data_IF_087052239130
#
_entry.id   IF_087052239130
#
_cell.length_a   1.000
_cell.length_b   1.000
_cell.length_c   1.000
_cell.angle_alpha   90.00
_cell.angle_beta   90.00
_cell.angle_gamma   90.00
#
_symmetry.space_group_name_H-M   'P 1'
#
loop_
_entity.id
_entity.type
_entity.pdbx_description
1 polymer ?
#
# COMPACT_ATOMS: atom_id res chain seq x y z
N UNK A 1 -30.53 -12.42 -21.15
CA UNK A 1 -29.53 -13.78 -21.26
C UNK A 1 -28.73 -13.51 -19.60
N UNK A 2 -28.46 -14.39 -19.22
CA UNK A 2 -27.62 -14.14 -17.61
C UNK A 2 -26.61 -13.82 -18.02
N UNK A 3 -25.65 -13.33 -17.52
CA UNK A 3 -24.16 -12.42 -17.86
C UNK A 3 -23.44 -13.51 -17.08
N UNK A 4 -22.43 -13.98 -17.87
CA UNK A 4 -21.43 -14.62 -17.72
C UNK A 4 -20.31 -13.69 -16.88
N UNK A 5 -19.63 -14.98 -16.05
CA UNK A 5 -18.78 -14.20 -15.14
C UNK A 5 -17.60 -13.87 -16.16
N UNK A 6 -16.65 -14.64 -17.10
CA UNK A 6 -16.21 -14.20 -17.97
C UNK A 6 -16.16 -12.64 -18.90
N UNK A 7 -17.29 -12.45 -19.09
CA UNK A 7 -18.21 -11.39 -20.10
C UNK A 7 -17.75 -9.93 -18.67
N UNK A 8 -18.10 -10.47 -17.62
CA UNK A 8 -18.07 -9.45 -16.58
C UNK A 8 -16.34 -9.02 -16.41
N UNK A 9 -15.56 -10.10 -16.22
CA UNK A 9 -14.28 -9.97 -15.94
C UNK A 9 -13.43 -9.71 -17.07
N UNK A 10 -13.36 -9.65 -18.63
CA UNK A 10 -13.12 -9.09 -19.59
C UNK A 10 -13.45 -7.51 -19.78
N UNK A 11 -15.14 -6.98 -19.48
CA UNK A 11 -15.75 -6.03 -19.70
C UNK A 11 -14.52 -5.16 -18.45
N UNK A 12 -14.23 -5.32 -17.14
CA UNK A 12 -13.84 -4.90 -15.98
C UNK A 12 -12.05 -4.79 -16.00
N UNK A 13 -11.02 -5.59 -17.11
CA UNK A 13 -10.10 -5.85 -17.36
C UNK A 13 -10.15 -4.45 -19.00
N UNK A 14 -11.01 -4.94 -19.54
CA UNK A 14 -10.84 -3.31 -20.26
C UNK A 14 -10.89 -2.20 -19.48
N UNK A 15 -11.81 -2.03 -19.14
CA UNK A 15 -12.16 -0.65 -17.92
C UNK A 15 -10.66 -0.28 -17.17
N UNK A 16 -9.90 -1.28 -16.61
CA UNK A 16 -8.73 -1.18 -15.97
C UNK A 16 -7.44 0.08 -16.83
N UNK A 17 -7.33 -0.95 -18.55
CA UNK A 17 -6.23 -0.47 -18.94
C UNK A 17 -6.94 1.40 -19.57
N UNK A 18 -8.10 1.67 -19.68
CA UNK A 18 -8.44 2.93 -20.17
C UNK A 18 -8.31 4.07 -19.01
N UNK A 19 -7.57 3.67 -18.21
CA UNK A 19 -7.92 4.69 -17.13
C UNK A 19 -8.82 5.78 -16.42
N UNK A 20 -9.93 5.08 -16.95
CA UNK A 20 -11.41 5.59 -17.13
C UNK A 20 -12.21 6.15 -15.49
N UNK A 21 -11.39 6.98 -14.72
CA UNK A 21 -11.39 7.10 -13.77
C UNK A 21 -12.82 8.11 -13.75
N UNK A 22 -13.59 8.26 -14.95
CA UNK A 22 -14.43 8.84 -15.06
C UNK A 22 -15.95 8.77 -15.01
N UNK A 23 -16.17 7.14 -14.95
CA UNK A 23 -17.60 6.59 -14.15
C UNK A 23 -17.44 5.71 -13.26
N UNK A 24 -17.37 6.58 -11.89
CA UNK A 24 -18.04 5.79 -10.68
C UNK A 24 -19.21 4.69 -11.11
N UNK A 25 -20.08 4.99 -12.05
CA UNK A 25 -21.35 4.53 -12.25
C UNK A 25 -21.14 3.28 -12.85
N UNK A 26 -20.00 3.48 -13.96
CA UNK A 26 -20.15 2.23 -14.66
C UNK A 26 -19.41 1.31 -13.85
N UNK A 27 -18.14 1.95 -13.10
CA UNK A 27 -17.70 0.64 -12.00
C UNK A 27 -18.70 0.07 -10.79
N UNK A 28 -19.43 1.00 -10.50
CA UNK A 28 -20.80 0.50 -9.56
C UNK A 28 -21.41 -0.40 -10.15
N UNK A 29 -21.78 -0.65 -11.07
CA UNK A 29 -22.62 -1.30 -12.24
C UNK A 29 -22.23 -2.63 -12.19
N UNK A 30 -20.84 -2.62 -12.70
CA UNK A 30 -19.90 -3.82 -13.40
C UNK A 30 -19.76 -4.57 -12.25
N UNK A 31 -19.28 -3.87 -10.37
CA UNK A 31 -19.21 -4.77 -9.05
C UNK A 31 -20.58 -5.39 -8.79
N UNK A 32 -21.86 -4.60 -8.92
CA UNK A 32 -23.36 -5.24 -8.21
C UNK A 32 -23.46 -6.36 -9.56
N UNK A 33 -23.04 -6.12 -11.05
CA UNK A 33 -23.31 -6.96 -12.11
C UNK A 33 -22.98 -8.60 -11.45
N UNK A 34 -21.04 -8.50 -11.04
CA UNK A 34 -20.57 -9.73 -10.83
C UNK A 34 -20.99 -9.90 -9.05
N UNK A 35 -21.43 -9.20 -8.46
CA UNK A 35 -21.88 -9.57 -6.73
C UNK A 35 -23.12 -10.21 -7.44
N UNK A 36 -24.06 -10.03 -8.27
CA UNK A 36 -25.28 -11.06 -8.51
C UNK A 36 -24.76 -12.29 -9.25
N UNK A 37 -24.08 -12.12 -9.66
CA UNK A 37 -23.47 -13.93 -10.25
C UNK A 37 -22.10 -14.06 -9.54
N UNK A 38 -21.82 -14.11 -8.45
CA UNK A 38 -20.51 -14.23 -7.41
C UNK A 38 -20.72 -15.72 -7.50
N UNK A 39 -21.82 -16.49 -6.65
CA UNK A 39 -21.86 -18.29 -6.23
C UNK A 39 -21.15 -18.86 -7.54
N UNK A 40 -21.10 -18.17 -9.04
CA UNK A 40 -20.59 -18.81 -10.33
C UNK A 40 -19.09 -18.65 -9.96
N UNK A 41 -18.56 -17.64 -9.27
CA UNK A 41 -17.24 -17.75 -9.28
C UNK A 41 -16.05 -18.76 -8.81
N UNK A 42 -14.88 -18.81 -9.56
CA UNK A 42 -14.37 -20.14 -9.35
C UNK A 42 -12.85 -19.98 -8.93
N UNK A 43 -12.10 -20.50 -8.40
CA UNK A 43 -10.96 -19.97 -7.61
C UNK A 43 -9.93 -19.51 -8.49
N UNK A 44 -9.85 -19.74 -10.34
CA UNK A 44 -9.35 -19.82 -11.27
C UNK A 44 -9.67 -18.14 -11.82
N UNK A 45 -10.95 -17.84 -11.47
CA UNK A 45 -10.46 -16.23 -11.20
C UNK A 45 -10.67 -15.58 -10.03
N UNK A 46 -10.41 -15.59 -9.10
CA UNK A 46 -9.98 -14.81 -8.03
C UNK A 46 -8.86 -14.05 -8.00
N UNK A 47 -7.61 -14.61 -8.84
CA UNK A 47 -6.76 -13.67 -8.96
C UNK A 47 -6.66 -12.49 -9.82
N UNK A 48 -7.65 -12.80 -10.82
CA UNK A 48 -7.70 -11.71 -12.20
C UNK A 48 -8.81 -10.72 -11.62
N UNK A 49 -10.01 -10.61 -10.46
CA UNK A 49 -11.11 -10.10 -9.54
C UNK A 49 -10.13 -9.22 -8.85
N UNK A 50 -8.73 -9.95 -7.81
CA UNK A 50 -7.96 -9.42 -7.18
C UNK A 50 -7.28 -8.32 -7.53
N UNK A 51 -6.72 -8.67 -8.86
CA UNK A 51 -5.58 -7.57 -9.91
C UNK A 51 -6.74 -6.35 -9.64
N UNK A 52 -7.46 -6.59 -10.69
CA UNK A 52 -8.51 -5.81 -10.78
C UNK A 52 -9.08 -4.87 -9.61
N UNK A 53 -9.56 -5.34 -8.58
CA UNK A 53 -9.61 -4.80 -7.73
C UNK A 53 -8.63 -3.46 -7.19
N UNK A 54 -7.68 -4.11 -6.97
CA UNK A 54 -6.15 -3.92 -6.72
C UNK A 54 -6.12 -2.61 -7.19
N UNK A 55 -5.72 -2.71 -8.62
CA UNK A 55 -5.07 -1.94 -9.59
C UNK A 55 -6.32 -0.57 -9.70
N UNK A 56 -7.62 -0.84 -9.56
CA UNK A 56 -8.59 0.25 -10.07
C UNK A 56 -8.72 0.96 -8.10
N UNK A 57 -8.27 0.43 -7.25
CA UNK A 57 -8.29 1.20 -6.14
C UNK A 57 -9.53 1.05 -5.25
N UNK A 58 -10.23 0.13 -5.59
CA UNK A 58 -11.98 -0.40 -5.38
C UNK A 58 -12.16 -1.00 -4.10
N UNK A 59 -10.62 -1.46 -3.46
CA UNK A 59 -10.79 -2.39 -1.90
C UNK A 59 -11.78 -1.34 -0.42
N UNK A 60 -11.43 -0.18 -0.70
CA UNK A 60 -12.89 0.39 0.41
C UNK A 60 -13.98 0.25 -0.22
N UNK A 61 -14.67 -0.25 -1.06
CA UNK A 61 -16.02 -0.33 -1.39
C UNK A 61 -16.42 -1.63 -0.50
N UNK A 62 -17.75 -1.35 -0.07
CA UNK A 62 -18.25 -2.32 0.54
C UNK A 62 -18.87 -3.82 0.15
N UNK A 63 -19.02 -3.36 -1.57
CA UNK A 63 -19.87 -4.26 -1.81
C UNK A 63 -18.64 -5.84 -2.64
N UNK A 64 -17.39 -4.74 -3.09
CA UNK A 64 -16.21 -5.32 -3.08
C UNK A 64 -15.46 -6.23 -2.51
N UNK A 65 -15.26 -5.62 -0.93
CA UNK A 65 -15.36 -6.26 0.25
C UNK A 65 -16.03 -7.87 0.51
N UNK A 66 -17.14 -7.98 0.27
CA UNK A 66 -18.47 -8.99 0.20
C UNK A 66 -18.09 -9.76 -0.81
N UNK A 67 -17.92 -9.04 -2.43
CA UNK A 67 -17.51 -10.55 -3.11
C UNK A 67 -16.46 -10.85 -2.70
N UNK A 68 -15.20 -10.09 -2.33
CA UNK A 68 -13.77 -10.85 -1.97
C UNK A 68 -13.95 -11.75 -0.24
N UNK A 69 -15.03 -11.65 0.57
CA UNK A 69 -15.69 -12.75 1.34
C UNK A 69 -16.09 -13.53 0.93
N UNK A 70 -16.53 -13.86 0.26
CA UNK A 70 -17.89 -15.00 -0.50
C UNK A 70 -16.91 -15.81 -1.31
N UNK A 71 -16.15 -15.78 -1.97
CA UNK A 71 -15.44 -16.23 -2.90
C UNK A 71 -14.14 -17.06 -2.16
N UNK A 72 -13.44 -16.19 -0.71
CA UNK A 72 -12.32 -16.64 0.12
C UNK A 72 -12.63 -18.28 0.06
N UNK A 73 -13.67 -19.01 0.95
CA UNK A 73 -13.81 -20.70 0.93
C UNK A 73 -13.03 -21.41 -0.26
N UNK A 74 -13.17 -20.70 -2.10
CA UNK A 74 -12.48 -21.58 -3.03
C UNK A 74 -11.54 -21.39 -2.91
N UNK A 75 -10.30 -20.63 -2.07
CA UNK A 75 -9.37 -19.84 -2.36
C UNK A 75 -8.03 -20.73 -1.01
N UNK A 76 -8.95 -20.62 0.26
CA UNK A 76 -8.17 -20.37 1.21
C UNK A 76 -7.06 -21.83 1.74
N UNK A 77 -7.86 -23.00 1.33
CA UNK A 77 -7.38 -24.18 1.63
C UNK A 77 -6.28 -24.82 0.29
N UNK A 78 -6.36 -23.84 -0.74
CA UNK A 78 -6.02 -24.58 -2.30
C UNK A 78 -4.83 -23.90 -2.36
N UNK A 79 -4.00 -24.87 -2.92
CA UNK A 79 -2.56 -24.72 -3.41
C UNK A 79 -2.21 -25.06 -5.02
N UNK A 80 -1.37 -24.64 -5.26
CA UNK A 80 -0.81 -24.42 -6.82
C UNK A 80 -1.24 -22.78 -7.58
N UNK A 81 -0.95 -22.07 -7.04
CA UNK A 81 -1.16 -20.76 -7.42
C UNK A 81 0.59 -20.25 -7.79
N UNK A 82 0.48 -19.39 -8.84
CA UNK A 82 1.30 -18.80 -8.86
C UNK A 82 1.96 -18.14 -7.96
N UNK A 83 3.21 -17.77 -7.63
CA UNK A 83 4.20 -16.36 -6.89
C UNK A 83 2.95 -15.42 -6.76
N UNK A 84 3.04 -14.97 -8.41
CA UNK A 84 1.97 -13.49 -8.54
C UNK A 84 0.85 -13.82 -8.20
N UNK A 85 -0.14 -14.96 -8.28
CA UNK A 85 -0.92 -15.24 -7.61
C UNK A 85 -1.62 -14.97 -5.87
N UNK A 86 -0.96 -15.80 -5.34
CA UNK A 86 -1.12 -16.40 -3.73
C UNK A 86 -0.72 -14.93 -3.32
N UNK A 87 0.52 -13.80 -3.81
CA UNK A 87 1.12 -13.00 -3.16
C UNK A 87 -0.32 -11.96 -2.95
N UNK A 88 -0.84 -11.74 -4.51
CA UNK A 88 -1.77 -10.80 -5.03
C UNK A 88 -2.75 -10.94 -4.30
N UNK A 89 -3.25 -11.98 -4.23
CA UNK A 89 -4.51 -12.09 -3.12
C UNK A 89 -4.67 -12.32 -1.69
N UNK A 90 -3.28 -12.48 -1.48
CA UNK A 90 -2.59 -11.89 0.30
C UNK A 90 -2.67 -11.20 0.60
N UNK A 91 -2.22 -10.61 -0.73
CA UNK A 91 -1.99 -8.68 -0.25
C UNK A 91 -3.26 -7.90 -0.23
N UNK A 92 -4.47 -8.30 -0.99
CA UNK A 92 -5.94 -7.92 -1.04
C UNK A 92 -6.35 -8.14 0.32
N UNK A 93 -6.46 -9.25 0.33
CA UNK A 93 -7.31 -10.14 1.78
C UNK A 93 -6.73 -9.12 2.75
N UNK A 94 -5.82 -8.69 2.87
CA UNK A 94 -5.18 -8.02 4.40
C UNK A 94 -5.25 -6.61 4.18
N UNK A 95 -5.32 -6.08 2.65
CA UNK A 95 -5.74 -4.81 2.63
C UNK A 95 -7.70 -4.67 3.16
N UNK A 96 -8.39 -5.68 3.40
CA UNK A 96 -9.52 -5.65 3.40
C UNK A 96 -10.11 -5.88 5.02
N UNK A 97 -8.68 -6.50 6.08
CA UNK A 97 -8.89 -6.99 6.99
C UNK A 97 -9.39 -8.18 7.36
N UNK A 98 -8.67 -8.69 6.23
CA UNK A 98 -8.82 -10.59 6.33
C UNK A 98 -7.57 -11.43 6.18
N UNK A 99 -6.54 -10.96 7.47
CA UNK A 99 -5.53 -11.18 7.54
C UNK A 99 -5.18 -12.49 7.97
N UNK A 100 -5.91 -13.12 8.98
CA UNK A 100 -5.64 -14.68 9.09
C UNK A 100 -6.00 -15.35 7.59
N UNK A 101 -6.93 -15.22 6.82
CA UNK A 101 -7.07 -15.57 5.92
C UNK A 101 -6.05 -15.95 4.58
N UNK A 102 -5.27 -14.44 4.42
CA UNK A 102 -4.15 -13.69 3.51
C UNK A 102 -3.05 -14.50 4.63
N UNK A 103 -2.98 -14.94 5.25
CA UNK A 103 -1.54 -15.49 5.93
C UNK A 103 -1.95 -17.03 5.53
N UNK A 104 -3.27 -17.89 5.64
CA UNK A 104 -3.20 -19.18 4.93
C UNK A 104 -2.98 -19.17 4.01
N UNK A 105 -4.17 -18.62 2.87
CA UNK A 105 -3.05 -18.42 1.76
C UNK A 105 -1.85 -18.06 1.16
N UNK A 106 -0.82 -17.31 1.47
CA UNK A 106 0.40 -17.44 1.45
C UNK A 106 0.96 -18.46 2.02
N UNK A 107 0.86 -19.01 3.05
CA UNK A 107 1.82 -20.40 3.70
C UNK A 107 1.45 -21.39 2.87
N UNK A 108 0.02 -22.00 2.28
CA UNK A 108 -0.42 -23.09 2.10
C UNK A 108 0.48 -22.94 0.14
N UNK A 109 0.69 -21.82 -0.26
CA UNK A 109 1.52 -21.87 -1.57
C UNK A 109 3.11 -21.84 -1.67
N UNK A 110 3.38 -20.93 -0.40
CA UNK A 110 4.84 -20.69 -0.41
C UNK A 110 6.23 -22.31 -0.67
N UNK A 111 6.95 -22.09 -1.55
CA UNK A 111 7.83 -22.60 -1.66
C UNK A 111 9.32 -21.22 -2.16
N UNK A 112 9.90 -21.96 -1.16
CA UNK A 112 11.25 -21.53 -1.65
C UNK A 112 11.88 -21.34 -3.05
N UNK A 113 11.97 -22.21 -3.55
CA UNK A 113 12.88 -22.53 -4.84
C UNK A 113 11.42 -21.71 -6.48
N UNK A 114 10.54 -21.86 -5.51
CA UNK A 114 9.48 -20.65 -6.57
C UNK A 114 9.36 -19.05 -6.58
N UNK A 115 9.75 -19.10 -5.41
CA UNK A 115 10.17 -17.12 -4.86
C UNK A 115 11.58 -16.73 -5.00
N UNK A 116 12.49 -17.94 -5.31
CA UNK A 116 13.85 -17.66 -5.54
C UNK A 116 13.91 -17.81 -7.19
N UNK A 117 13.21 -18.53 -7.75
CA UNK A 117 13.11 -18.43 -9.66
C UNK A 117 12.55 -17.30 -10.08
N UNK A 118 11.20 -16.53 -9.30
CA UNK A 118 10.71 -15.66 -9.98
C UNK A 118 11.14 -14.70 -10.89
N UNK A 119 10.33 -14.23 -11.31
CA UNK A 119 10.59 -12.49 -12.13
C UNK A 119 11.14 -11.28 -11.14
N UNK A 120 11.43 -10.00 -11.34
CA UNK A 120 11.91 -9.54 -10.11
C UNK A 120 10.08 -8.89 -10.20
N UNK A 121 9.53 -8.68 -10.82
CA UNK A 121 7.87 -8.09 -10.40
C UNK A 121 6.87 -8.86 -9.75
N UNK A 122 7.19 -10.43 -9.67
CA UNK A 122 6.97 -11.60 -8.69
C UNK A 122 7.00 -11.50 -7.31
N UNK A 123 8.84 -11.14 -7.26
CA UNK A 123 9.71 -11.22 -5.74
C UNK A 123 8.88 -10.09 -5.85
N UNK A 124 8.43 -8.69 -5.90
CA UNK A 124 8.40 -7.48 -5.61
C UNK A 124 6.52 -7.74 -4.87
N UNK A 125 6.16 -8.35 -5.84
CA UNK A 125 4.59 -8.28 -5.59
C UNK A 125 4.51 -9.27 -4.48
N UNK A 126 5.41 -10.29 -3.81
CA UNK A 126 5.16 -10.96 -3.10
C UNK A 126 6.45 -10.34 -1.93
N UNK A 127 7.47 -9.66 -1.57
CA UNK A 127 8.11 -9.02 -0.94
C UNK A 127 6.75 -7.54 -0.28
N UNK A 128 6.06 -7.48 -1.17
CA UNK A 128 5.02 -6.07 -0.92
C UNK A 128 3.99 -6.98 0.36
N UNK A 129 4.07 -7.92 -0.14
CA UNK A 129 2.84 -9.01 0.70
C UNK A 129 3.56 -9.35 2.03
N UNK A 130 4.45 -9.83 1.87
CA UNK A 130 5.45 -10.16 3.33
C UNK A 130 5.30 -8.59 4.18
N UNK A 131 5.74 -8.07 3.86
CA UNK A 131 5.85 -6.65 4.52
C UNK A 131 4.56 -5.81 5.13
N UNK A 132 3.76 -6.20 3.87
CA UNK A 132 2.21 -5.81 4.52
C UNK A 132 2.09 -6.50 5.56
N UNK A 133 2.00 -7.89 5.65
CA UNK A 133 1.53 -8.78 6.71
C UNK A 133 2.40 -8.85 7.54
N UNK A 134 3.45 -8.23 8.01
CA UNK A 134 4.75 -8.07 9.31
C UNK A 134 3.94 -6.27 9.66
N UNK A 135 3.97 -5.63 8.85
CA UNK A 135 3.83 -4.46 9.47
C UNK A 135 2.46 -4.11 9.82
N UNK A 136 1.48 -5.03 9.93
CA UNK A 136 -0.11 -5.21 10.26
C UNK A 136 0.21 -6.17 11.34
N UNK A 137 1.14 -7.63 11.73
CA UNK A 137 1.21 -7.99 13.18
C UNK A 137 2.17 -6.97 13.80
N UNK A 138 2.94 -6.32 13.62
CA UNK A 138 3.63 -5.50 14.97
C UNK A 138 2.96 -4.19 15.03
N UNK A 139 2.44 -3.24 14.37
CA UNK A 139 1.62 -1.89 14.08
C UNK A 139 0.28 -1.87 14.59
N UNK A 140 -0.35 -2.73 13.52
CA UNK A 140 -1.65 -3.05 13.49
C UNK A 140 -2.28 -3.50 14.74
N UNK A 141 -1.18 -4.68 15.76
CA UNK A 141 -1.71 -4.94 16.81
C UNK A 141 -2.12 -6.53 16.66
N UNK A 142 -2.36 -7.41 15.38
CA UNK A 142 -3.07 -8.36 15.23
C UNK A 142 -2.18 -9.80 15.76
N UNK A 143 -3.40 -9.97 16.79
CA UNK A 143 -2.75 -11.35 17.43
C UNK A 143 -3.14 -12.39 16.84
N UNK A 144 -2.30 -12.88 16.41
CA UNK A 144 -2.43 -14.57 15.62
C UNK A 144 -1.57 -15.59 16.30
N UNK A 145 -1.68 -16.92 16.46
CA UNK A 145 -1.13 -17.57 17.17
C UNK A 145 0.01 -18.19 16.58
N UNK A 146 -0.41 -17.99 14.69
CA UNK A 146 0.42 -18.58 13.73
C UNK A 146 1.38 -17.57 13.48
N UNK A 147 3.25 -18.43 12.90
CA UNK A 147 3.70 -17.42 13.05
C UNK A 147 4.90 -17.55 11.13
N UNK A 148 3.60 -18.13 10.63
CA UNK A 148 3.85 -18.24 9.24
C UNK A 148 4.42 -17.47 8.31
N UNK A 149 4.25 -16.35 7.79
CA UNK A 149 4.85 -15.00 7.78
C UNK A 149 5.80 -14.58 8.33
N UNK A 150 6.41 -14.73 9.22
CA UNK A 150 7.72 -14.65 9.84
C UNK A 150 8.65 -15.78 10.21
N UNK A 151 8.45 -17.12 9.85
CA UNK A 151 9.05 -18.14 9.32
C UNK A 151 9.29 -18.00 8.13
N UNK A 152 8.63 -17.65 7.34
CA UNK A 152 8.63 -17.65 5.51
C UNK A 152 10.00 -16.13 5.34
N UNK A 153 9.85 -15.06 6.11
CA UNK A 153 10.40 -14.32 5.65
C UNK A 153 12.05 -14.61 6.34
N UNK A 154 12.08 -14.84 7.69
CA UNK A 154 13.55 -15.63 7.90
C UNK A 154 14.14 -16.22 6.92
N UNK A 155 13.35 -17.34 6.45
CA UNK A 155 14.19 -18.31 5.54
C UNK A 155 14.46 -17.70 3.91
N UNK A 156 13.68 -16.44 4.04
CA UNK A 156 14.32 -15.85 2.78
C UNK A 156 15.03 -14.71 2.59
N UNK A 157 15.20 -14.38 3.77
CA UNK A 157 16.56 -13.42 4.29
C UNK A 157 17.78 -13.20 3.62
N UNK A 158 18.40 -14.52 4.04
CA UNK A 158 20.18 -14.51 3.16
C UNK A 158 19.65 -14.35 1.20
N UNK A 159 18.42 -15.17 1.24
CA UNK A 159 18.85 -15.50 -0.28
C UNK A 159 18.07 -13.71 -0.80
N UNK A 160 17.82 -12.43 0.06
CA UNK A 160 17.25 -11.23 -0.34
C UNK A 160 18.38 -10.48 -0.48
N UNK A 161 19.28 -10.62 0.48
CA UNK A 161 20.67 -9.92 0.97
C UNK A 161 21.86 -10.18 -0.26
N UNK A 162 22.09 -11.66 -0.36
CA UNK A 162 22.85 -12.05 -1.53
C UNK A 162 22.60 -11.69 -2.52
N UNK A 163 21.00 -11.68 -3.12
CA UNK A 163 20.15 -11.10 -4.47
C UNK A 163 20.91 -9.35 -4.22
N UNK A 164 20.42 -8.51 -2.80
CA UNK A 164 20.75 -7.11 -2.45
C UNK A 164 22.41 -7.09 -3.26
N UNK A 165 23.29 -7.35 -2.45
CA UNK A 165 24.57 -7.53 -2.84
C UNK A 165 24.78 -7.47 -4.11
N UNK A 166 24.22 -9.11 -4.72
CA UNK A 166 24.96 -8.78 -6.14
C UNK A 166 24.41 -7.70 -7.36
N UNK A 167 23.11 -7.26 -6.79
CA UNK A 167 22.27 -6.06 -7.43
C UNK A 167 23.47 -4.64 -7.43
N UNK A 168 23.98 -4.58 -5.94
CA UNK A 168 25.35 -3.35 -5.96
C UNK A 168 26.58 -3.68 -6.67
N UNK A 169 26.80 -4.54 -7.18
CA UNK A 169 27.83 -4.62 -8.31
C UNK A 169 28.15 -4.83 -9.77
N UNK A 170 26.47 -4.45 -10.08
CA UNK A 170 26.13 -4.69 -11.77
C UNK A 170 26.01 -3.16 -12.05
N UNK A 171 26.54 -3.00 -13.19
CA UNK A 171 25.83 -1.96 -13.93
C UNK A 171 24.54 -1.54 -14.21
N UNK A 172 23.64 -0.93 -13.89
CA UNK A 172 22.22 -0.95 -14.78
C UNK A 172 22.55 -0.12 -15.43
N UNK A 173 22.25 -0.35 -16.88
CA UNK A 173 21.81 0.68 -17.85
C UNK A 173 20.53 1.43 -17.93
N UNK A 174 19.01 0.86 -17.44
CA UNK A 174 18.19 1.01 -17.53
C UNK A 174 17.40 1.74 -16.77
N UNK A 175 17.19 3.06 -16.44
CA UNK A 175 15.99 4.13 -15.37
C UNK A 175 14.75 3.18 -14.85
N UNK A 176 14.20 2.02 -15.85
CA UNK A 176 13.34 1.67 -15.13
C UNK A 176 13.48 0.13 -14.61
N UNK A 177 14.77 -0.69 -14.10
CA UNK A 177 14.96 -1.67 -14.07
C UNK A 177 15.79 -1.49 -12.57
N UNK A 178 16.61 0.08 -12.60
CA UNK A 178 16.84 0.83 -11.22
C UNK A 178 15.78 0.64 -10.00
N UNK A 179 14.87 1.72 -10.72
CA UNK A 179 13.18 1.77 -10.29
C UNK A 179 12.95 0.40 -9.26
N UNK A 180 12.56 -0.28 -10.15
CA UNK A 180 12.52 -1.65 -9.48
C UNK A 180 12.96 -2.65 -8.46
N UNK A 181 14.28 -2.82 -8.74
CA UNK A 181 15.68 -2.69 -7.84
C UNK A 181 15.28 -2.32 -6.94
N UNK A 182 15.43 -0.95 -6.67
CA UNK A 182 15.58 -0.09 -5.65
C UNK A 182 13.79 -0.17 -4.88
N UNK A 183 13.17 -1.06 -5.53
CA UNK A 183 11.85 -1.30 -4.49
C UNK A 183 12.05 -2.88 -3.88
N UNK A 184 13.02 -3.56 -4.46
CA UNK A 184 12.84 -4.57 -3.52
C UNK A 184 13.98 -4.34 -2.88
N UNK A 185 14.81 -3.83 -3.14
CA UNK A 185 15.90 -3.10 -2.24
C UNK A 185 15.28 -2.42 -1.00
N UNK A 186 14.33 -1.34 -1.32
CA UNK A 186 13.48 -1.06 0.25
C UNK A 186 12.37 -1.77 0.77
N UNK A 187 11.55 -2.57 0.05
CA UNK A 187 11.27 -3.59 0.73
C UNK A 187 12.41 -4.79 1.85
N UNK A 188 12.87 -5.46 1.46
CA UNK A 188 13.85 -5.80 1.97
C UNK A 188 14.62 -5.25 2.93
N UNK A 189 14.92 -4.00 3.18
CA UNK A 189 15.17 -3.55 4.24
C UNK A 189 14.03 -3.23 5.12
N UNK A 190 13.03 -2.58 4.48
CA UNK A 190 11.68 -2.77 6.03
C UNK A 190 11.20 -4.20 6.66
N UNK A 191 11.64 -5.18 5.58
CA UNK A 191 11.25 -6.28 5.91
C UNK A 191 12.17 -6.63 7.22
N UNK A 192 13.25 -6.56 7.23
CA UNK A 192 14.55 -6.92 7.68
C UNK A 192 14.61 -6.20 9.10
N UNK A 193 14.13 -4.71 8.75
CA UNK A 193 13.88 -3.43 10.29
C UNK A 193 12.92 -4.56 11.03
N UNK A 194 11.51 -4.78 9.91
CA UNK A 194 10.59 -4.98 11.16
C UNK A 194 10.80 -6.92 11.99
N UNK A 195 11.99 -7.19 11.27
CA UNK A 195 12.36 -8.95 12.37
C UNK A 195 13.65 -8.34 13.06
N UNK A 196 14.13 -6.88 13.36
CA UNK A 196 15.00 -6.75 14.19
C UNK A 196 16.57 -7.17 13.82
N UNK A 197 16.51 -7.74 12.17
CA UNK A 197 18.15 -7.96 11.74
C UNK A 197 18.45 -7.54 10.36
N UNK A 198 18.07 -5.83 10.94
CA UNK A 198 18.55 -5.06 9.78
C UNK A 198 20.26 -4.79 10.20
N UNK A 199 21.17 -4.91 9.03
CA UNK A 199 22.30 -4.68 8.92
C UNK A 199 21.98 -2.79 8.16
N UNK A 200 22.40 -2.01 9.31
CA UNK A 200 22.77 -0.43 8.86
C UNK A 200 23.42 -0.07 7.70
N UNK A 201 24.40 -0.73 7.47
CA UNK A 201 25.38 -0.17 6.07
C UNK A 201 24.78 -0.10 4.52
N UNK A 202 23.62 -1.22 4.41
CA UNK A 202 23.18 -1.14 3.43
C UNK A 202 21.92 0.01 3.00
N UNK A 203 21.81 1.22 4.04
CA UNK A 203 21.32 2.39 3.54
C UNK A 203 22.09 3.14 3.26
N UNK A 204 23.54 3.10 2.95
CA UNK A 204 24.63 4.09 2.16
C UNK A 204 24.27 3.61 0.67
N UNK A 205 23.51 2.63 0.16
CA UNK A 205 23.52 2.30 -1.44
C UNK A 205 22.75 3.39 -1.75
N UNK A 206 23.37 4.05 -3.03
CA UNK A 206 22.82 5.25 -3.87
C UNK A 206 21.69 4.57 -4.62
N UNK A 207 21.19 3.03 -4.95
CA UNK A 207 19.95 2.42 -5.80
C UNK A 207 19.03 3.04 -4.83
N UNK A 208 19.02 3.09 -3.35
CA UNK A 208 17.60 3.65 -2.72
C UNK A 208 16.74 4.69 -2.70
N UNK A 209 17.91 5.42 -4.16
CA UNK A 209 17.22 7.07 -4.42
C UNK A 209 15.76 7.09 -4.97
N UNK A 210 15.73 6.12 -5.92
CA UNK A 210 14.97 6.06 -7.12
C UNK A 210 13.92 5.74 -6.30
N UNK A 211 13.36 4.61 -5.35
CA UNK A 211 12.51 4.20 -4.50
C UNK A 211 10.96 5.02 -4.65
N UNK A 212 10.23 4.53 -4.28
CA UNK A 212 8.70 5.62 -4.39
C UNK A 212 8.51 6.22 -2.98
N UNK A 213 7.82 7.06 -2.75
CA UNK A 213 7.73 8.23 -1.52
C UNK A 213 6.83 7.24 -0.21
N UNK A 214 6.33 5.95 -1.01
CA UNK A 214 5.68 5.42 -0.03
C UNK A 214 6.64 4.51 0.90
N UNK A 215 7.76 3.89 -0.29
CA UNK A 215 9.44 3.04 0.26
C UNK A 215 10.08 3.56 1.22
N UNK A 216 9.70 5.21 1.05
CA UNK A 216 10.70 5.80 1.79
C UNK A 216 10.46 5.68 3.48
N UNK A 217 8.24 6.05 3.21
CA UNK A 217 8.17 6.67 4.42
C UNK A 217 7.77 5.45 5.14
N UNK A 218 7.94 3.92 4.72
CA UNK A 218 8.33 2.61 5.12
C UNK A 218 9.31 2.74 6.51
N UNK A 219 10.78 3.06 5.96
CA UNK A 219 11.59 3.18 6.68
C UNK A 219 12.59 5.01 7.18
N UNK A 220 11.49 5.46 7.06
CA UNK A 220 11.87 7.01 7.79
C UNK A 220 12.87 7.32 8.64
N UNK A 221 12.19 6.25 9.79
CA UNK A 221 12.83 6.12 11.32
C UNK A 221 14.71 5.84 10.74
N UNK A 222 14.85 5.32 9.84
CA UNK A 222 16.13 5.06 9.21
C UNK A 222 16.84 6.18 8.15
N UNK A 223 16.15 7.02 7.66
CA UNK A 223 16.68 7.90 6.90
C UNK A 223 17.47 9.25 7.37
N UNK A 224 18.30 9.26 6.93
CA UNK A 224 19.62 10.48 7.06
C UNK A 224 18.55 11.68 7.05
N UNK A 225 18.88 12.79 7.88
CA UNK A 225 17.92 14.39 7.56
C UNK A 225 18.44 14.87 5.80
N UNK A 226 19.49 14.11 5.11
CA UNK A 226 19.18 14.80 3.88
C UNK A 226 18.34 14.14 3.02
N UNK A 227 18.32 12.57 3.35
CA UNK A 227 17.29 12.28 2.32
C UNK A 227 15.80 12.31 3.20
N UNK A 228 15.58 12.35 4.05
CA UNK A 228 14.14 13.33 4.34
C UNK A 228 13.69 14.53 3.62
N UNK A 229 14.81 15.49 3.39
CA UNK A 229 14.74 16.57 2.88
C UNK A 229 14.42 16.49 1.46
N UNK A 230 15.17 14.99 0.42
CA UNK A 230 15.12 14.89 -0.80
C UNK A 230 13.34 14.03 -0.64
N UNK A 231 13.21 13.42 0.17
CA UNK A 231 11.60 13.10 0.29
C UNK A 231 10.78 14.00 0.34
N UNK A 232 10.96 14.87 0.84
CA UNK A 232 10.16 16.02 1.28
C UNK A 232 9.80 16.62 0.03
N UNK A 233 10.77 17.06 -1.09
CA UNK A 233 11.09 17.34 -2.58
C UNK A 233 10.47 16.43 -2.94
N UNK A 234 10.57 15.23 -3.47
CA UNK A 234 9.59 14.18 -4.24
C UNK A 234 8.19 14.45 -4.06
N UNK A 235 7.94 14.62 -2.34
CA UNK A 235 6.35 14.54 -1.93
C UNK A 235 5.51 16.11 -2.74
N UNK A 236 6.01 17.43 -2.83
CA UNK A 236 5.86 18.56 -2.49
C UNK A 236 5.72 18.58 -4.80
N UNK A 237 6.75 17.76 -5.68
CA UNK A 237 6.73 17.50 -6.89
C UNK A 237 5.80 16.46 -7.18
N UNK A 238 5.40 15.88 -6.57
CA UNK A 238 4.54 14.59 -6.70
C UNK A 238 2.90 15.20 -7.41
N UNK A 239 2.19 14.55 -7.85
CA UNK A 239 0.86 14.32 -8.42
C UNK A 239 -0.56 13.96 -7.20
N UNK A 240 -1.39 14.62 -7.23
CA UNK A 240 -2.42 14.05 -6.40
C UNK A 240 -2.73 12.49 -6.06
N UNK A 241 -2.71 11.82 -7.26
CA UNK A 241 -3.13 10.43 -6.97
C UNK A 241 -1.89 9.93 -6.57
N UNK A 242 -0.51 10.26 -6.83
CA UNK A 242 0.61 9.45 -6.12
C UNK A 242 0.76 9.90 -4.71
N UNK A 243 0.08 10.68 -3.97
CA UNK A 243 -0.13 11.25 -2.70
C UNK A 243 -1.42 10.61 -1.91
N UNK A 244 -2.15 10.51 -2.86
CA UNK A 244 -3.27 10.08 -2.48
C UNK A 244 -3.04 8.31 -2.34
N UNK A 245 -2.59 7.45 -3.36
CA UNK A 245 -1.92 6.06 -3.17
C UNK A 245 -0.60 5.97 -2.12
N UNK A 246 0.16 6.72 -1.67
CA UNK A 246 0.71 7.10 -0.48
C UNK A 246 0.21 7.16 0.85
N UNK A 247 -0.76 7.74 0.64
CA UNK A 247 -2.14 7.83 2.05
C UNK A 247 -2.60 6.40 2.21
N UNK A 248 -2.84 5.59 0.77
CA UNK A 248 -3.68 4.65 0.72
C UNK A 248 -3.13 3.40 1.20
N UNK A 249 -1.56 3.40 0.81
CA UNK A 249 -0.93 2.10 1.33
C UNK A 249 -0.33 2.66 3.22
N UNK A 250 -0.58 3.85 3.14
CA UNK A 250 -0.34 3.89 4.51
C UNK A 250 -1.02 3.19 5.36
N UNK A 251 -2.63 3.38 5.31
CA UNK A 251 -3.21 2.98 5.71
C UNK A 251 -3.40 1.49 5.61
N UNK A 252 -3.21 1.24 4.40
CA UNK A 252 -3.41 -0.69 5.11
C UNK A 252 -2.38 -1.11 5.77
N UNK A 253 -1.12 -0.64 5.32
CA UNK A 253 -0.17 -0.99 5.89
C UNK A 253 0.10 -0.96 7.92
N UNK A 254 -0.74 -0.15 7.92
CA UNK A 254 -1.38 0.47 9.78
C UNK A 254 0.48 1.03 10.07
N UNK A 255 1.11 1.64 9.53
CA UNK A 255 1.92 2.30 9.77
C UNK A 255 2.57 3.59 11.03
N UNK A 256 3.05 3.68 12.12
CA UNK A 256 2.47 4.72 12.99
C UNK A 256 3.44 5.39 13.18
N UNK A 257 4.28 5.80 11.98
CA UNK A 257 5.42 6.79 11.58
C UNK A 257 4.16 7.66 10.83
N UNK A 258 4.56 9.17 11.46
CA UNK A 258 3.60 10.46 11.51
C UNK A 258 4.47 11.61 10.73
N UNK A 259 6.12 10.86 10.23
CA UNK A 259 6.88 12.12 9.83
C UNK A 259 6.71 12.52 8.51
N UNK A 260 6.07 12.07 7.38
CA UNK A 260 6.00 12.74 6.21
C UNK A 260 4.42 13.18 6.16
N UNK A 261 3.28 12.90 7.33
CA UNK A 261 1.92 13.05 7.35
C UNK A 261 1.21 14.45 7.06
N UNK A 262 2.21 15.59 7.75
CA UNK A 262 1.73 16.98 7.41
C UNK A 262 2.48 17.32 5.30
N UNK A 263 3.73 16.85 5.55
CA UNK A 263 4.01 17.23 3.66
C UNK A 263 2.80 16.44 3.01
N UNK A 264 2.02 15.50 3.29
CA UNK A 264 1.61 14.17 1.93
C UNK A 264 0.24 14.94 2.09
N UNK A 265 -0.67 15.46 3.41
CA UNK A 265 -1.84 16.43 3.25
C UNK A 265 -1.79 18.25 3.20
N UNK A 266 -0.37 18.32 3.38
CA UNK A 266 -0.23 20.08 2.89
C UNK A 266 -0.25 19.61 1.03
N UNK A 267 0.55 18.82 0.22
CA UNK A 267 0.39 18.63 -1.22
C UNK A 267 -0.79 18.24 -1.22
N UNK A 268 -1.28 17.39 -1.11
CA UNK A 268 -3.04 16.96 -1.48
C UNK A 268 -4.08 18.02 -1.58
N UNK A 269 -3.78 19.32 -0.41
CA UNK A 269 -4.61 20.41 -0.32
C UNK A 269 -4.10 21.38 -1.71
N UNK A 270 -2.77 21.45 -1.45
CA UNK A 270 -2.41 22.52 -2.62
C UNK A 270 -2.53 21.89 -4.49
N UNK A 271 -2.63 20.54 -4.29
CA UNK A 271 -2.93 19.88 -6.21
C UNK A 271 -4.36 19.95 -5.97
N UNK A 272 -4.69 20.58 -7.57
CA UNK A 272 -6.53 20.64 -7.50
C UNK A 272 -6.46 19.09 -8.10
N UNK A 273 -7.42 18.18 -7.06
CA UNK A 273 -7.94 16.67 -7.41
C UNK A 273 -8.89 16.75 -9.11
N UNK A 274 -9.08 15.89 -9.32
CA UNK A 274 -9.76 15.75 -10.75
C UNK A 274 -11.17 14.86 -10.83
N UNK A 275 -11.14 14.56 -9.25
CA UNK A 275 -12.75 14.03 -8.88
C UNK A 275 -12.72 13.80 -7.58
N UNK A 276 -14.40 14.01 -7.06
CA UNK A 276 -15.35 13.87 -5.99
C UNK A 276 -14.62 12.67 -5.21
N UNK A 277 -14.74 11.35 -5.74
CA UNK A 277 -14.17 10.38 -5.21
C UNK A 277 -13.14 10.60 -4.47
N UNK A 278 -11.94 10.77 -5.25
CA UNK A 278 -10.68 10.85 -4.68
C UNK A 278 -10.32 11.55 -3.21
N UNK A 279 -11.41 13.00 -3.86
CA UNK A 279 -11.02 13.92 -2.94
C UNK A 279 -12.08 13.54 -0.99
N UNK A 280 -13.55 12.53 -1.61
CA UNK A 280 -14.08 12.02 -0.27
C UNK A 280 -12.90 10.67 0.40
N UNK A 281 -12.37 9.83 -0.73
CA UNK A 281 -11.14 8.97 -0.16
C UNK A 281 -10.28 9.94 1.04
N UNK A 282 -9.72 11.40 0.46
CA UNK A 282 -8.43 11.64 1.09
C UNK A 282 -9.09 12.09 2.81
N UNK A 283 -10.59 12.45 2.29
CA UNK A 283 -11.04 13.49 3.83
C UNK A 283 -11.45 12.20 4.84
N UNK A 284 -11.52 10.84 4.23
CA UNK A 284 -11.52 9.87 5.09
C UNK A 284 -10.25 9.37 5.67
N UNK A 285 -9.42 9.56 4.78
CA UNK A 285 -7.61 9.11 5.34
C UNK A 285 -7.50 10.23 6.65
N UNK A 286 -7.83 11.54 6.56
CA UNK A 286 -7.53 12.77 7.31
C UNK A 286 -8.00 12.50 8.57
N UNK A 287 -9.94 12.37 8.48
CA UNK A 287 -10.46 11.44 10.01
C UNK A 287 -9.86 11.01 10.38
N UNK A 288 -9.62 9.85 9.68
CA UNK A 288 -8.93 8.44 10.71
C UNK A 288 -7.36 9.00 10.76
N UNK A 289 -6.08 9.60 10.20
CA UNK A 289 -5.36 10.17 10.92
C UNK A 289 -5.64 10.73 12.19
N UNK A 290 -6.63 12.18 12.08
CA UNK A 290 -7.15 12.78 13.61
C UNK A 290 -7.61 12.11 14.56
N UNK A 291 -8.18 11.01 14.28
CA UNK A 291 -8.42 10.08 15.08
C UNK A 291 -7.54 9.11 15.96
N UNK A 292 -6.54 8.37 15.31
CA UNK A 292 -5.58 8.15 15.55
C UNK A 292 -4.73 8.63 16.78
N UNK A 293 -4.31 9.98 16.14
CA UNK A 293 -3.27 11.10 16.71
C UNK A 293 -4.15 11.66 17.91
N UNK A 294 -5.25 11.90 18.11
CA UNK A 294 -6.52 11.62 19.45
C UNK A 294 -5.99 11.10 20.23
N UNK A 295 -5.73 10.08 20.07
CA UNK A 295 -5.95 8.06 20.86
C UNK A 295 -4.20 7.84 21.03
N UNK A 296 -3.12 8.63 20.53
CA UNK A 296 -2.04 8.69 20.82
C UNK A 296 -1.51 9.66 22.03
N UNK A 297 -2.11 10.97 21.90
CA UNK A 297 -2.44 12.04 22.73
C UNK A 297 -2.26 11.69 24.04
N UNK A 298 -4.12 10.66 24.04
CA UNK A 298 -4.77 10.68 25.28
C UNK A 298 -3.37 9.44 25.94
N UNK A 299 -2.71 8.87 25.31
CA UNK A 299 -2.10 7.33 25.60
C UNK A 299 -0.93 8.27 26.91
N UNK A 300 -0.98 9.27 26.61
CA UNK A 300 0.72 10.38 26.69
C UNK A 300 1.90 9.67 26.34
N UNK A 301 2.23 9.27 25.22
CA UNK A 301 3.34 9.00 24.22
C UNK A 301 4.14 9.71 24.21
N UNK A 302 5.25 9.31 24.56
CA UNK A 302 6.99 10.24 24.55
C UNK A 302 7.03 11.48 23.71
N UNK A 303 6.62 11.21 22.60
CA UNK A 303 6.46 12.21 21.68
C UNK A 303 4.86 13.00 21.84
N UNK A 304 4.61 13.01 22.74
CA UNK A 304 2.94 13.78 22.70
C UNK A 304 2.88 15.43 22.02
N UNK A 305 4.07 15.99 22.26
CA UNK A 305 3.90 17.51 21.44
C UNK A 305 4.01 17.47 19.79
N UNK A 306 4.84 16.49 19.98
CA UNK A 306 5.00 16.31 18.55
C UNK A 306 3.75 16.14 17.55
N UNK A 307 2.78 14.72 18.08
CA UNK A 307 1.52 14.37 17.90
C UNK A 307 0.68 15.53 17.98
N UNK A 308 0.64 16.25 19.07
CA UNK A 308 -0.59 17.39 19.68
C UNK A 308 -0.76 18.79 18.58
N UNK A 309 1.15 19.16 17.79
CA UNK A 309 1.05 19.93 17.05
C UNK A 309 0.15 19.49 15.49
N UNK A 310 0.55 18.23 15.41
CA UNK A 310 0.20 17.47 13.76
C UNK A 310 -1.20 17.86 13.64
N UNK A 311 -1.46 16.96 14.77
CA UNK A 311 -3.11 17.35 15.48
C UNK A 311 -3.48 18.21 15.16
N UNK A 312 -3.47 19.45 15.68
CA UNK A 312 -4.23 20.96 15.18
C UNK A 312 -3.86 21.40 13.90
N UNK A 313 -2.60 20.93 13.42
CA UNK A 313 -2.24 21.45 11.93
C UNK A 313 -3.97 20.67 10.99
N UNK A 314 -3.68 19.44 11.17
CA UNK A 314 -4.40 18.43 10.53
C UNK A 314 -5.92 18.92 10.96
N UNK A 315 -6.66 19.31 12.34
CA UNK A 315 -7.53 20.21 12.13
C UNK A 315 -8.42 21.78 11.77
N UNK A 316 -7.23 22.22 11.34
CA UNK A 316 -6.71 22.87 10.92
C UNK A 316 -7.38 23.13 9.26
N UNK A 317 -6.66 22.18 8.67
CA UNK A 317 -6.88 21.32 7.19
C UNK A 317 -8.45 21.49 7.07
N UNK A 318 -8.65 20.45 7.87
CA UNK A 318 -10.39 20.07 7.57
C UNK A 318 -11.00 20.82 8.36
N UNK A 319 -11.05 22.05 9.18
CA UNK A 319 -11.86 23.19 9.00
C UNK A 319 -11.67 23.90 8.54
N UNK A 320 -10.90 24.14 7.00
CA UNK A 320 -11.07 25.06 5.74
C UNK A 320 -11.61 24.41 4.59
N UNK A 321 -12.43 23.43 4.61
CA UNK A 321 -13.34 22.56 3.76
C UNK A 321 -12.46 22.66 2.52
N UNK A 322 -10.95 22.54 2.28
CA UNK A 322 -9.74 22.59 1.14
C UNK A 322 -10.65 21.53 0.23
N UNK A 323 -10.32 19.95 1.05
CA UNK A 323 -10.48 18.91 0.56
C UNK A 323 -11.86 18.61 -0.25
N UNK A 324 -12.78 18.94 0.47
CA UNK A 324 -14.54 19.16 0.14
C UNK A 324 -14.69 19.84 -0.91
N UNK A 325 -14.16 21.01 -1.36
CA UNK A 325 -14.53 21.93 -2.42
C UNK A 325 -14.13 21.96 -3.97
N UNK A 326 -14.92 22.18 -4.46
CA UNK A 326 -14.80 21.50 -6.22
C UNK A 326 -13.37 22.31 -6.79
N UNK A 327 -13.26 23.43 -6.34
CA UNK A 327 -12.47 24.48 -7.03
C UNK A 327 -11.61 25.38 -6.09
N UNK A 328 -10.16 25.31 -6.77
CA UNK A 328 -9.18 26.27 -6.61
C UNK A 328 -9.05 27.58 -6.02
N UNK A 329 -9.37 27.51 -4.60
CA UNK A 329 -8.49 28.80 -3.75
C UNK A 329 -7.13 29.43 -4.41
N UNK A 330 -7.57 30.42 -5.09
CA UNK A 330 -6.21 31.56 -5.84
C UNK A 330 -4.97 31.97 -4.77
N UNK A 331 -5.41 31.23 -3.70
CA UNK A 331 -5.03 31.44 -2.47
C UNK A 331 -3.36 30.73 -2.44
N UNK A 332 -2.35 31.56 -2.24
CA UNK A 332 -1.30 30.45 -1.74
C UNK A 332 -1.61 30.51 -0.15
N UNK A 333 -2.47 29.43 0.35
CA UNK A 333 -2.23 29.41 1.77
C UNK A 333 -0.73 29.16 2.24
N UNK A 334 -0.27 30.65 2.54
CA UNK A 334 1.00 30.52 3.74
C UNK A 334 0.25 30.00 5.02
N UNK A 335 0.09 28.20 5.17
CA UNK A 335 0.17 28.13 6.44
C UNK A 335 1.60 28.53 6.66
N UNK A 336 1.86 28.80 8.46
CA UNK A 336 3.70 28.80 8.40
C UNK A 336 4.01 27.21 8.62
N UNK A 337 4.64 26.90 7.80
CA UNK A 337 5.43 25.50 7.66
C UNK A 337 6.35 25.45 9.22
N UNK A 338 6.12 24.98 10.29
CA UNK A 338 6.60 24.97 10.90
C UNK A 338 8.35 24.49 10.39
N UNK A 339 9.23 25.86 10.68
CA UNK A 339 10.39 26.09 10.78
C UNK A 339 11.11 25.16 11.46
N UNK A 340 11.88 23.88 11.31
CA UNK A 340 12.21 23.12 12.61
C UNK A 340 13.56 24.08 12.91
#
# INVERSE_FOLDING_TARGET
MKPSVDLILQSLGELSKRKIKRYANVWSTKISDLYLVRSKITKNHVPFISKCFLINNLLNNQDVKNILRYVLPQIIDKNGFSVEEYSLMSYVYSCIDEDDPSETILVNNYSKDSVETASDEELLTFLNTISLMLSRRIFGKINFGFRGVQDISNDLMEYLWDRVNAVSSKCISEMVEYLKVSEIMLESIFISNLLGKLDKEVLNNNIIDHGSIFSFVKISQLLSPERKSYVMDKIYSSDYNTILDTLRKINYFKLPNMEFTEHLFNRLCNTPAKSTMCRKEALGYLDNTIFDLEGKIRRKSVDSDVFSRLHSHLKAIKSTNVLENPHRSRVRWNFPCFIA
#
